data_IF_235343886106
#
_entry.id   IF_235343886106
#
_cell.length_a   1.000
_cell.length_b   1.000
_cell.length_c   1.000
_cell.angle_alpha   90.00
_cell.angle_beta   90.00
_cell.angle_gamma   90.00
#
_symmetry.space_group_name_H-M   'P 1'
#
loop_
_entity.id
_entity.type
_entity.pdbx_description
1 polymer ?
#
# COMPACT_ATOMS: atom_id res chain seq x y z
N UNK A 1 -12.08 11.36 -4.31
CA UNK A 1 -10.30 11.08 -4.43
C UNK A 1 -9.23 11.37 -3.64
N UNK A 2 -8.73 10.31 -2.90
CA UNK A 2 -7.46 11.04 -1.76
C UNK A 2 -6.26 9.98 -1.74
N UNK A 3 -4.87 11.19 -2.15
CA UNK A 3 -4.12 10.84 -1.97
C UNK A 3 -3.11 11.38 -0.82
N UNK A 4 -1.82 10.42 -0.54
CA UNK A 4 -1.29 10.87 0.63
C UNK A 4 0.24 10.02 0.38
N UNK A 5 1.22 10.65 0.50
CA UNK A 5 2.70 10.01 0.36
C UNK A 5 3.30 9.56 1.95
N UNK A 6 4.17 8.69 1.86
CA UNK A 6 4.28 8.09 3.27
C UNK A 6 5.78 7.38 2.76
N UNK A 7 6.77 8.29 3.36
CA UNK A 7 8.67 6.99 3.49
C UNK A 7 7.94 5.85 4.49
N UNK A 8 8.37 4.26 3.64
CA UNK A 8 7.99 3.52 4.31
C UNK A 8 9.40 3.36 5.24
N UNK A 9 9.63 3.15 6.70
CA UNK A 9 10.31 3.34 7.87
C UNK A 9 10.90 1.65 8.27
N UNK A 10 10.33 0.72 7.05
CA UNK A 10 10.77 -0.47 7.62
C UNK A 10 11.59 -1.03 6.55
N UNK A 11 13.04 -1.38 7.10
CA UNK A 11 14.17 -1.54 6.34
C UNK A 11 13.83 -2.80 5.55
N UNK A 12 13.03 -3.84 5.67
CA UNK A 12 12.60 -4.89 4.46
C UNK A 12 11.54 -4.28 3.27
N UNK A 13 11.39 -3.13 3.94
CA UNK A 13 10.00 -2.44 2.71
C UNK A 13 8.81 -3.44 2.91
N UNK A 14 7.86 -3.06 2.13
CA UNK A 14 6.53 -3.17 2.10
C UNK A 14 6.20 -4.68 1.31
N UNK A 15 6.76 -5.72 2.22
CA UNK A 15 7.10 -7.14 1.53
C UNK A 15 6.45 -7.79 2.57
N UNK A 16 6.42 -9.27 2.73
CA UNK A 16 6.10 -10.36 3.49
C UNK A 16 4.87 -9.91 3.96
N UNK A 17 5.21 -10.05 5.57
CA UNK A 17 3.74 -10.02 6.62
C UNK A 17 3.08 -8.59 6.80
N UNK A 18 3.99 -7.37 6.70
CA UNK A 18 3.38 -6.22 6.31
C UNK A 18 2.63 -6.09 5.23
N UNK A 19 3.04 -6.47 3.86
CA UNK A 19 2.33 -6.60 3.00
C UNK A 19 1.16 -6.98 2.87
N UNK A 20 1.22 -8.04 3.58
CA UNK A 20 0.16 -9.30 3.71
C UNK A 20 -1.15 -8.80 4.51
N UNK A 21 -1.12 -7.77 5.64
CA UNK A 21 -1.83 -6.96 6.52
C UNK A 21 -1.78 -5.77 5.76
N UNK A 22 -1.31 -5.26 4.98
CA UNK A 22 -1.80 -3.75 4.34
C UNK A 22 -2.97 -4.63 2.99
N UNK A 23 -2.57 -5.31 2.32
CA UNK A 23 -3.78 -5.47 1.63
C UNK A 23 -5.16 -5.85 2.72
N UNK A 24 -4.96 -6.92 3.08
CA UNK A 24 -6.32 -7.56 4.67
C UNK A 24 -6.68 -6.22 4.68
N UNK A 25 -6.04 -5.30 5.15
CA UNK A 25 -6.98 -4.04 5.13
C UNK A 25 -7.64 -2.93 4.44
N UNK A 26 -6.65 -2.98 3.56
CA UNK A 26 -7.15 -2.10 2.27
C UNK A 26 -8.68 -3.19 1.58
N UNK A 27 -8.74 -4.19 1.67
CA UNK A 27 -9.88 -5.31 1.20
C UNK A 27 -10.99 -5.01 2.24
N UNK A 28 -11.16 -4.24 3.45
CA UNK A 28 -12.20 -4.15 4.17
C UNK A 28 -13.04 -2.80 3.47
N UNK A 29 -12.61 -2.18 2.77
CA UNK A 29 -12.63 -0.53 2.62
C UNK A 29 -13.44 -1.62 0.51
N UNK A 30 -14.67 -0.73 0.62
CA UNK A 30 -15.04 -0.25 -0.80
C UNK A 30 -14.42 -0.02 -2.01
N UNK A 31 -13.91 1.00 -1.29
CA UNK A 31 -13.07 2.01 -2.40
C UNK A 31 -11.64 1.51 -3.27
N UNK A 32 -11.51 1.61 -4.17
CA UNK A 32 -10.45 1.76 -5.13
C UNK A 32 -9.32 2.02 -4.18
N UNK A 33 -8.69 1.95 -3.69
CA UNK A 33 -7.41 1.50 -2.82
C UNK A 33 -5.88 1.14 -4.13
N UNK A 34 -5.22 2.26 -4.70
CA UNK A 34 -3.88 1.73 -5.30
C UNK A 34 -2.39 2.31 -4.96
N UNK A 35 -1.49 1.78 -4.55
CA UNK A 35 -0.23 2.40 -4.59
C UNK A 35 0.58 2.47 -5.39
N UNK A 36 1.71 3.83 -5.98
CA UNK A 36 2.12 4.21 -6.50
C UNK A 36 3.65 4.01 -6.00
N UNK A 37 4.81 3.84 -6.19
CA UNK A 37 6.05 3.79 -6.27
C UNK A 37 6.95 3.91 -7.82
N UNK A 38 8.17 4.60 -7.83
CA UNK A 38 8.64 5.07 -8.58
C UNK A 38 8.47 5.41 -10.33
N UNK A 39 6.95 5.81 -10.00
CA UNK A 39 5.93 5.98 -11.48
C UNK A 39 4.92 4.60 -11.79
N UNK A 40 5.62 3.41 -10.84
CA UNK A 40 4.65 2.06 -11.43
C UNK A 40 3.53 2.10 -10.09
N UNK A 41 1.91 1.80 -10.59
CA UNK A 41 0.88 2.25 -9.80
C UNK A 41 0.39 0.57 -9.95
N UNK A 42 -0.07 0.03 -8.57
CA UNK A 42 -0.51 -1.31 -8.30
C UNK A 42 -1.83 -0.89 -7.98
N UNK A 43 -2.45 -2.30 -7.35
CA UNK A 43 -3.48 -2.31 -6.77
C UNK A 43 -3.42 -3.20 -5.48
#
# INVERSE_FOLDING_TARGET
MQRKEFVIKNKIGLHARPAAVFVQTANKFKSNITVEKDGKIVN
#
